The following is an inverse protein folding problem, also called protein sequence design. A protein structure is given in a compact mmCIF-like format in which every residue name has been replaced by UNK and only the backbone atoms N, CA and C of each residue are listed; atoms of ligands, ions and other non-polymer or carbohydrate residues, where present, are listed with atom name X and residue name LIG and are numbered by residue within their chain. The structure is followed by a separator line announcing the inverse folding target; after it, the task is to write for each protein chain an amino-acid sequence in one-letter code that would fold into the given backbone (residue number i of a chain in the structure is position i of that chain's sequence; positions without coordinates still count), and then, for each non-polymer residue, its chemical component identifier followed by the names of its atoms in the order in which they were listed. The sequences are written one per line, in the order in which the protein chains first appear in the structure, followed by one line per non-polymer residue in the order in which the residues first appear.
data_IF_523380673733
#
_entry.id   IF_523380673733
#
_cell.length_a   1.000
_cell.length_b   1.000
_cell.length_c   1.000
_cell.angle_alpha   90.00
_cell.angle_beta   90.00
_cell.angle_gamma   90.00
#
_symmetry.space_group_name_H-M   'P 1'
#
loop_
_entity.id
_entity.type
_entity.pdbx_description
1 polymer ?
#
# COMPACT_ATOMS: atom_id res chain seq x y z
N UNK A 1 120.04 -78.34 36.96
CA UNK A 1 118.43 -78.85 36.91
C UNK A 1 117.56 -77.98 35.50
N UNK A 2 117.59 -78.38 34.81
CA UNK A 2 116.48 -77.34 33.52
C UNK A 2 115.04 -76.32 34.08
N UNK A 3 114.98 -75.55 34.29
CA UNK A 3 113.79 -74.59 35.00
C UNK A 3 112.84 -74.89 34.49
N UNK A 4 111.71 -75.65 35.41
CA UNK A 4 110.35 -76.00 34.59
C UNK A 4 109.55 -74.74 33.80
N UNK A 5 108.99 -75.38 32.88
CA UNK A 5 108.58 -74.38 32.24
C UNK A 5 107.62 -73.76 33.05
N UNK A 6 106.92 -72.22 33.04
CA UNK A 6 106.04 -71.94 34.13
C UNK A 6 104.76 -71.20 33.05
N UNK A 7 103.52 -71.12 33.80
CA UNK A 7 102.57 -70.48 33.04
C UNK A 7 102.67 -69.41 32.51
N UNK A 8 103.60 -68.52 33.15
CA UNK A 8 103.87 -67.07 32.40
C UNK A 8 104.40 -67.17 31.36
N UNK A 9 105.59 -67.88 31.02
CA UNK A 9 106.41 -68.16 29.61
C UNK A 9 105.81 -68.84 28.63
N UNK A 10 104.72 -69.67 29.03
CA UNK A 10 104.14 -70.04 27.77
C UNK A 10 102.43 -68.75 27.14
N UNK A 11 102.15 -68.44 28.84
CA UNK A 11 101.18 -67.15 28.08
C UNK A 11 101.84 -65.84 27.76
N UNK A 12 103.11 -65.78 27.66
CA UNK A 12 103.39 -64.79 26.97
C UNK A 12 104.08 -64.80 25.54
N UNK A 13 104.37 -66.23 25.43
CA UNK A 13 104.31 -66.49 23.49
C UNK A 13 103.38 -66.97 23.25
N UNK A 14 102.05 -67.44 23.97
CA UNK A 14 100.87 -67.39 23.33
C UNK A 14 100.22 -65.68 23.00
N UNK A 15 100.45 -64.81 24.08
CA UNK A 15 100.49 -63.16 23.63
C UNK A 15 101.08 -62.88 22.27
N UNK A 16 102.29 -63.22 22.35
CA UNK A 16 103.02 -62.74 21.14
C UNK A 16 102.97 -63.42 19.70
N UNK A 17 102.18 -64.31 19.45
CA UNK A 17 101.39 -65.29 18.40
C UNK A 17 100.50 -64.33 18.28
N UNK A 18 99.35 -63.89 19.18
CA UNK A 18 98.21 -63.46 18.80
C UNK A 18 98.84 -61.91 18.11
N UNK A 19 99.53 -61.60 18.50
CA UNK A 19 99.64 -59.98 18.08
C UNK A 19 100.00 -59.71 16.86
N UNK A 20 100.82 -60.93 16.12
CA UNK A 20 101.47 -61.54 14.70
C UNK A 20 100.41 -62.35 13.99
N UNK A 21 99.01 -62.52 14.62
CA UNK A 21 98.19 -63.04 13.98
C UNK A 21 98.13 -64.60 13.62
N UNK A 22 99.30 -65.49 14.53
CA UNK A 22 99.18 -66.75 14.61
C UNK A 22 98.50 -67.02 15.92
N UNK A 23 97.74 -68.48 15.30
CA UNK A 23 97.56 -69.15 16.12
C UNK A 23 98.22 -70.04 17.29
N UNK A 24 98.06 -69.78 18.71
CA UNK A 24 99.37 -70.11 19.34
C UNK A 24 98.94 -71.78 19.90
N UNK A 25 99.23 -72.80 18.86
CA UNK A 25 99.60 -74.02 18.56
C UNK A 25 100.56 -74.22 19.94
N UNK A 26 100.94 -76.02 20.68
CA UNK A 26 101.50 -76.57 21.16
C UNK A 26 102.75 -76.34 20.42
N UNK A 27 102.79 -76.51 19.16
CA UNK A 27 104.07 -76.69 18.19
C UNK A 27 105.11 -75.56 18.36
N UNK A 28 104.16 -74.15 17.99
CA UNK A 28 104.37 -72.78 18.00
C UNK A 28 105.18 -72.40 19.18
N UNK A 29 104.40 -72.61 20.25
CA UNK A 29 105.02 -72.23 21.73
C UNK A 29 106.42 -72.97 22.15
N UNK A 30 106.19 -74.16 22.16
CA UNK A 30 107.61 -75.09 22.28
C UNK A 30 108.88 -74.89 21.51
N UNK A 31 107.92 -74.76 19.85
CA UNK A 31 109.28 -73.72 19.28
C UNK A 31 109.71 -72.73 19.39
N UNK A 32 109.24 -71.96 19.89
CA UNK A 32 109.74 -70.38 20.60
C UNK A 32 110.35 -70.63 22.06
N UNK A 33 110.00 -71.50 23.31
CA UNK A 33 110.24 -72.13 24.27
C UNK A 33 111.76 -72.62 24.22
N UNK A 34 111.93 -73.36 22.77
CA UNK A 34 113.16 -73.93 22.97
C UNK A 34 113.08 -75.64 23.43
N UNK A 35 111.87 -75.60 23.93
CA UNK A 35 111.57 -77.64 24.74
C UNK A 35 110.70 -77.27 25.39
N UNK A 36 111.14 -78.52 26.02
CA UNK A 36 109.97 -78.78 27.15
C UNK A 36 108.35 -79.93 27.46
N UNK A 37 107.80 -80.18 27.92
CA UNK A 37 106.93 -80.94 28.24
C UNK A 37 105.89 -80.64 27.52
N UNK A 38 105.25 -81.25 25.88
CA UNK A 38 104.01 -80.68 25.59
C UNK A 38 102.65 -81.15 26.34
N UNK A 39 102.52 -81.36 27.58
CA UNK A 39 101.87 -81.79 28.09
C UNK A 39 101.24 -80.77 29.47
N UNK A 40 102.48 -80.23 29.55
CA UNK A 40 102.45 -78.90 30.77
C UNK A 40 102.43 -77.83 29.60
N UNK A 41 102.91 -77.40 28.82
CA UNK A 41 102.17 -76.58 27.41
C UNK A 41 101.14 -76.70 26.97
N UNK A 42 100.70 -77.87 26.53
CA UNK A 42 98.96 -77.92 26.49
C UNK A 42 98.28 -77.57 27.50
N UNK A 43 98.18 -77.80 28.71
CA UNK A 43 97.79 -77.12 29.92
C UNK A 43 97.86 -76.02 30.18
N UNK A 44 98.93 -74.96 30.04
CA UNK A 44 98.62 -73.17 30.33
C UNK A 44 98.13 -73.10 28.89
N UNK A 45 99.04 -73.38 27.74
CA UNK A 45 97.64 -73.05 26.71
C UNK A 45 96.19 -73.04 26.97
N UNK A 46 95.53 -74.20 27.43
CA UNK A 46 94.13 -74.61 27.67
C UNK A 46 93.86 -73.42 28.76
N UNK A 47 94.08 -73.15 29.81
CA UNK A 47 94.58 -72.03 30.80
C UNK A 47 94.11 -70.72 30.12
N UNK A 48 94.91 -70.20 29.75
CA UNK A 48 95.14 -69.32 28.26
C UNK A 48 94.11 -69.13 27.63
N UNK A 49 93.71 -69.96 26.80
CA UNK A 49 92.81 -69.90 25.77
C UNK A 49 91.16 -69.40 26.34
N UNK A 50 91.05 -70.33 27.83
CA UNK A 50 89.98 -69.91 28.62
C UNK A 50 89.76 -68.46 29.35
N UNK A 51 90.50 -68.01 29.19
CA UNK A 51 90.68 -66.59 29.95
C UNK A 51 90.86 -65.66 28.67
N UNK A 52 91.50 -65.59 27.55
CA UNK A 52 91.26 -64.94 26.46
C UNK A 52 90.03 -65.31 25.89
N UNK A 53 89.27 -66.42 25.73
CA UNK A 53 88.17 -66.87 25.12
C UNK A 53 86.94 -65.96 25.66
N UNK A 54 86.77 -65.41 27.38
CA UNK A 54 86.27 -65.27 27.76
C UNK A 54 86.13 -63.48 27.63
N UNK A 55 87.75 -62.96 27.71
CA UNK A 55 87.83 -61.42 27.65
C UNK A 55 87.15 -61.24 25.82
N UNK A 56 87.59 -62.11 25.06
CA UNK A 56 87.47 -61.55 23.74
C UNK A 56 85.50 -62.05 23.69
N UNK A 57 84.93 -63.07 24.08
CA UNK A 57 83.72 -62.87 24.21
C UNK A 57 82.64 -61.70 25.07
N UNK A 58 83.45 -60.95 26.17
CA UNK A 58 82.83 -59.88 26.88
C UNK A 58 82.91 -58.62 26.03
N UNK A 59 84.37 -58.57 25.19
CA UNK A 59 84.21 -57.54 24.18
C UNK A 59 83.12 -57.65 23.26
N UNK A 60 82.97 -58.85 22.46
CA UNK A 60 81.52 -59.17 21.26
C UNK A 60 80.39 -58.30 21.80
N UNK A 61 79.67 -59.40 23.28
CA UNK A 61 79.53 -58.80 23.96
C UNK A 61 78.41 -57.23 24.25
N UNK A 62 79.85 -56.13 24.72
CA UNK A 62 80.01 -55.05 24.84
C UNK A 62 79.45 -54.49 23.36
N UNK A 63 80.72 -54.84 22.71
CA UNK A 63 79.91 -54.36 21.46
C UNK A 63 79.00 -54.32 20.56
N UNK A 64 78.08 -55.71 20.72
CA UNK A 64 76.65 -55.62 20.93
C UNK A 64 75.41 -55.06 21.31
N UNK A 65 75.55 -54.40 22.80
CA UNK A 65 75.13 -53.53 23.26
C UNK A 65 75.53 -52.27 22.97
N UNK A 66 76.53 -51.58 22.91
CA UNK A 66 76.72 -50.62 22.12
C UNK A 66 76.06 -50.22 21.11
N UNK A 67 76.16 -51.16 20.22
CA UNK A 67 75.45 -51.04 18.37
C UNK A 67 73.57 -51.21 19.36
N UNK A 68 73.35 -52.14 19.83
CA UNK A 68 71.69 -51.65 20.71
C UNK A 68 71.46 -50.28 20.75
N UNK A 69 72.22 -50.06 21.62
CA UNK A 69 71.76 -48.62 22.57
C UNK A 69 72.03 -47.66 21.54
N UNK A 70 72.59 -47.56 20.16
CA UNK A 70 73.04 -46.65 18.94
C UNK A 70 71.60 -47.05 18.37
N UNK A 71 71.19 -47.97 18.45
CA UNK A 71 70.02 -48.32 16.91
C UNK A 71 68.48 -48.12 17.72
N UNK A 72 68.71 -47.74 19.40
CA UNK A 72 67.69 -47.43 20.20
C UNK A 72 67.34 -46.10 20.23
N UNK A 73 68.59 -45.49 20.22
CA UNK A 73 69.15 -43.57 20.08
C UNK A 73 68.34 -43.24 18.56
N UNK A 74 69.04 -43.62 17.50
CA UNK A 74 68.35 -43.64 15.93
C UNK A 74 67.08 -43.46 15.82
N UNK A 75 66.38 -44.93 16.63
CA UNK A 75 64.33 -44.75 16.60
C UNK A 75 64.39 -43.27 17.24
N UNK A 76 64.48 -43.57 18.40
CA UNK A 76 64.19 -42.51 19.00
C UNK A 76 64.14 -41.01 18.27
N UNK A 77 65.47 -40.73 17.83
CA UNK A 77 66.02 -39.61 16.86
C UNK A 77 64.43 -39.46 15.34
N UNK A 78 64.60 -40.96 15.26
CA UNK A 78 63.42 -40.78 13.82
C UNK A 78 61.83 -40.71 14.31
N UNK A 79 61.70 -41.02 15.67
CA UNK A 79 60.23 -41.23 16.10
C UNK A 79 60.13 -39.23 16.70
N UNK A 80 61.09 -38.72 16.81
CA UNK A 80 60.95 -37.35 17.39
C UNK A 80 61.26 -36.67 16.03
N UNK A 81 61.68 -36.71 15.20
CA UNK A 81 61.68 -35.96 13.95
C UNK A 81 60.07 -36.08 13.42
N UNK A 82 59.54 -37.45 13.60
CA UNK A 82 58.57 -37.68 12.89
C UNK A 82 57.25 -36.91 13.25
N UNK A 83 57.38 -36.38 15.01
CA UNK A 83 56.64 -36.02 15.68
C UNK A 83 56.80 -34.40 15.27
N UNK A 84 57.91 -34.13 15.22
CA UNK A 84 57.94 -32.27 15.08
C UNK A 84 57.71 -32.26 13.70
N UNK A 85 57.49 -33.04 12.56
CA UNK A 85 56.54 -32.65 11.54
C UNK A 85 55.35 -32.64 11.18
N UNK A 86 54.86 -33.24 12.66
CA UNK A 86 53.54 -33.80 12.49
C UNK A 86 52.95 -32.61 13.24
N UNK A 87 53.82 -32.20 14.74
CA UNK A 87 53.07 -31.14 15.31
C UNK A 87 53.16 -29.91 14.57
N UNK A 88 54.86 -29.84 13.19
CA UNK A 88 54.78 -28.21 12.43
C UNK A 88 53.33 -28.22 11.51
N UNK A 89 52.78 -29.64 10.78
CA UNK A 89 51.60 -29.50 9.72
C UNK A 89 50.64 -29.21 10.68
N UNK A 90 50.31 -29.86 11.97
CA UNK A 90 48.87 -28.94 12.73
C UNK A 90 49.14 -27.78 13.12
N UNK A 91 50.19 -26.88 13.72
CA UNK A 91 50.60 -25.68 13.90
C UNK A 91 49.94 -25.14 12.73
N UNK A 92 50.56 -25.42 11.21
CA UNK A 92 50.52 -24.97 9.97
C UNK A 92 48.84 -25.26 9.81
N UNK A 93 48.01 -25.79 10.17
CA UNK A 93 46.54 -26.05 10.41
C UNK A 93 45.78 -24.94 10.99
N UNK A 94 46.50 -24.91 12.46
CA UNK A 94 46.15 -24.23 13.54
C UNK A 94 46.10 -22.45 13.31
N UNK A 95 47.08 -22.17 11.97
CA UNK A 95 47.52 -20.76 11.58
C UNK A 95 46.35 -20.50 10.50
N UNK A 96 46.34 -21.27 9.35
CA UNK A 96 45.17 -21.28 8.55
C UNK A 96 43.68 -21.27 8.70
N UNK A 97 43.16 -21.93 9.86
CA UNK A 97 41.74 -21.89 10.19
C UNK A 97 41.25 -20.53 10.58
N UNK A 98 42.34 -19.73 11.54
CA UNK A 98 41.94 -18.51 12.45
C UNK A 98 42.00 -17.21 11.09
N UNK A 99 42.73 -17.32 9.87
CA UNK A 99 42.82 -16.52 9.04
C UNK A 99 41.35 -16.80 7.97
N UNK A 100 41.27 -18.11 7.65
CA UNK A 100 39.90 -17.92 6.82
C UNK A 100 39.15 -17.75 7.86
N UNK A 101 38.74 -18.09 9.21
CA UNK A 101 37.33 -17.29 9.84
C UNK A 101 37.44 -15.84 10.51
N UNK A 102 38.48 -14.86 10.19
CA UNK A 102 38.42 -13.75 10.04
C UNK A 102 38.32 -13.24 8.70
N UNK A 103 38.36 -13.90 7.76
CA UNK A 103 38.18 -13.21 6.15
C UNK A 103 36.35 -13.98 6.06
N UNK A 104 36.18 -15.06 6.62
CA UNK A 104 34.10 -14.88 6.78
C UNK A 104 33.67 -13.74 7.81
N UNK A 105 34.84 -14.14 9.01
CA UNK A 105 33.67 -12.43 10.04
C UNK A 105 33.96 -11.29 9.12
N UNK A 106 35.06 -10.94 8.24
CA UNK A 106 34.73 -9.56 7.41
C UNK A 106 34.07 -9.70 6.46
N UNK A 107 33.32 -10.90 5.45
CA UNK A 107 32.88 -10.86 4.78
C UNK A 107 31.44 -10.42 5.60
N UNK A 108 30.89 -11.43 6.50
CA UNK A 108 29.69 -11.25 7.44
C UNK A 108 29.40 -10.09 8.27
N UNK A 109 30.71 -9.23 8.50
CA UNK A 109 30.69 -7.99 9.09
C UNK A 109 29.94 -7.12 7.54
N UNK A 110 30.40 -6.81 6.54
CA UNK A 110 30.21 -6.21 5.56
C UNK A 110 28.82 -6.33 5.25
N UNK A 111 28.52 -8.03 5.03
CA UNK A 111 27.06 -8.25 4.64
C UNK A 111 26.08 -7.41 5.89
N UNK A 112 26.04 -7.81 6.87
CA UNK A 112 25.04 -6.71 8.01
C UNK A 112 25.40 -5.47 7.86
N UNK A 113 26.70 -4.88 7.36
CA UNK A 113 26.72 -2.94 7.68
C UNK A 113 25.44 -2.78 6.05
N UNK A 114 25.47 -3.74 5.04
CA UNK A 114 24.00 -3.79 4.35
C UNK A 114 23.32 -3.61 4.55
N UNK A 115 22.51 -4.90 5.01
CA UNK A 115 21.65 -4.83 5.74
C UNK A 115 20.99 -3.72 6.75
N UNK A 116 21.94 -3.51 7.56
CA UNK A 116 21.29 -2.18 8.01
C UNK A 116 21.25 -1.06 7.37
N UNK A 117 22.25 -0.78 6.56
CA UNK A 117 21.65 0.54 5.32
C UNK A 117 20.59 0.48 4.91
N UNK A 118 20.23 -0.95 4.64
CA UNK A 118 18.70 -1.27 4.14
C UNK A 118 17.20 -0.94 4.62
N UNK A 119 17.94 -1.36 5.92
CA UNK A 119 16.82 -1.57 6.89
C UNK A 119 16.70 0.24 7.45
N UNK A 120 17.69 0.84 7.44
CA UNK A 120 17.54 2.46 7.66
C UNK A 120 16.66 2.92 6.46
N UNK A 121 17.17 2.85 5.02
CA UNK A 121 16.58 3.22 4.26
C UNK A 121 15.07 2.58 3.75
N UNK A 122 14.64 1.77 4.41
CA UNK A 122 13.03 1.01 4.81
C UNK A 122 12.21 1.98 5.53
N UNK A 123 13.13 1.97 7.10
CA UNK A 123 12.32 2.73 8.12
C UNK A 123 12.01 4.33 7.48
N UNK A 124 13.19 5.23 6.66
CA UNK A 124 12.78 6.78 6.37
C UNK A 124 11.91 6.35 5.01
N UNK A 125 11.89 5.13 4.37
CA UNK A 125 10.26 5.22 2.94
C UNK A 125 9.41 4.97 3.96
N UNK A 126 9.01 4.41 5.34
CA UNK A 126 7.41 3.68 5.88
C UNK A 126 7.73 5.67 6.21
N UNK A 127 8.61 6.17 7.09
CA UNK A 127 8.32 7.66 7.69
C UNK A 127 7.35 8.62 6.55
N UNK A 128 8.11 8.13 5.34
CA UNK A 128 8.10 9.25 4.77
C UNK A 128 6.29 8.81 3.58
N UNK A 129 5.77 7.73 3.90
CA UNK A 129 4.65 6.97 3.65
C UNK A 129 3.83 7.48 4.21
N UNK A 130 3.79 7.32 5.93
CA UNK A 130 3.34 7.70 7.29
C UNK A 130 2.72 8.95 6.58
N UNK A 131 3.78 10.03 6.59
CA UNK A 131 3.37 11.55 6.43
C UNK A 131 2.76 11.86 4.98
N UNK A 132 2.82 11.18 4.21
CA UNK A 132 2.28 11.82 2.90
C UNK A 132 0.62 10.33 2.85
N UNK A 133 0.32 9.68 3.61
CA UNK A 133 -0.70 8.95 4.14
C UNK A 133 -1.60 10.07 4.85
N UNK A 134 -1.06 11.04 5.87
CA UNK A 134 -1.53 11.58 7.04
C UNK A 134 -1.71 13.22 6.02
N UNK A 135 -1.09 13.58 5.43
CA UNK A 135 -1.41 14.60 4.27
C UNK A 135 -2.98 14.35 3.54
N UNK A 136 -2.94 13.40 2.82
CA UNK A 136 -3.67 12.54 1.92
C UNK A 136 -5.60 12.65 2.99
N UNK A 137 -5.45 11.90 4.28
CA UNK A 137 -6.60 11.98 4.92
C UNK A 137 -6.71 13.42 5.29
N UNK A 138 -6.03 14.62 5.62
CA UNK A 138 -5.80 15.72 6.08
C UNK A 138 -6.86 16.46 4.80
N UNK A 139 -6.39 16.16 3.42
CA UNK A 139 -7.22 16.32 1.99
C UNK A 139 -8.46 15.71 1.80
N UNK A 140 -8.43 14.57 2.15
CA UNK A 140 -9.59 13.79 2.28
C UNK A 140 -10.97 14.40 3.16
N UNK A 141 -10.61 14.86 4.35
CA UNK A 141 -11.38 15.82 5.69
C UNK A 141 -12.25 16.92 4.74
N UNK A 142 -11.17 18.15 4.71
CA UNK A 142 -11.01 18.97 4.14
C UNK A 142 -12.32 19.02 2.85
N UNK A 143 -12.27 17.72 1.49
CA UNK A 143 -12.70 17.61 0.95
C UNK A 143 -14.15 17.32 1.26
N UNK A 144 -14.23 16.38 1.93
CA UNK A 144 -15.79 16.01 2.98
C UNK A 144 -16.50 17.07 3.47
N UNK A 145 -15.96 17.93 4.25
CA UNK A 145 -16.54 19.23 4.69
C UNK A 145 -16.60 20.10 3.55
N UNK A 146 -15.85 20.56 2.56
CA UNK A 146 -16.57 21.50 1.38
C UNK A 146 -18.04 20.03 0.87
N UNK A 147 -17.67 19.07 0.59
CA UNK A 147 -18.70 18.46 -0.03
C UNK A 147 -20.71 18.74 0.86
N UNK A 148 -20.20 18.82 2.41
CA UNK A 148 -21.26 18.87 3.21
C UNK A 148 -21.33 20.62 3.47
N UNK A 149 -20.69 21.30 3.05
CA UNK A 149 -20.79 23.00 2.75
C UNK A 149 -21.56 22.92 1.22
N UNK A 150 -21.53 22.78 0.20
CA UNK A 150 -22.07 22.60 -0.48
C UNK A 150 -23.82 21.94 -1.25
N UNK A 151 -23.54 20.44 -0.25
CA UNK A 151 -25.14 19.92 0.38
C UNK A 151 -26.49 20.53 1.22
N UNK A 152 -25.76 21.75 1.88
CA UNK A 152 -26.01 22.69 2.51
C UNK A 152 -26.79 23.92 1.83
N UNK A 153 -25.77 24.55 1.40
CA UNK A 153 -26.09 25.52 0.07
C UNK A 153 -27.34 25.15 -0.80
N UNK A 154 -26.88 23.41 -1.39
CA UNK A 154 -28.06 22.89 -2.13
C UNK A 154 -29.53 22.82 -1.65
N UNK A 155 -29.26 22.84 -0.44
CA UNK A 155 -31.09 22.74 -0.03
C UNK A 155 -31.29 23.91 0.58
N UNK A 156 -30.46 25.10 0.62
CA UNK A 156 -30.77 26.04 0.65
C UNK A 156 -31.47 26.99 -0.46
N UNK A 157 -30.91 26.29 -1.76
CA UNK A 157 -31.22 26.59 -2.88
C UNK A 157 -32.37 26.37 -3.14
N UNK A 158 -32.82 25.27 -3.26
CA UNK A 158 -33.84 24.17 -3.50
C UNK A 158 -35.32 25.15 -1.80
N UNK A 159 -34.59 25.68 -1.18
CA UNK A 159 -35.71 25.75 0.27
C UNK A 159 -35.89 27.76 -0.42
N UNK A 160 -34.79 28.67 -1.29
CA UNK A 160 -35.30 29.80 -2.04
C UNK A 160 -36.50 29.12 -3.37
N UNK A 161 -36.36 28.09 -4.12
CA UNK A 161 -36.86 27.98 -4.94
C UNK A 161 -38.08 27.91 -4.68
N UNK A 162 -38.26 26.80 -3.79
CA UNK A 162 -39.67 26.95 -2.98
C UNK A 162 -40.80 28.12 -2.88
N UNK A 163 -39.93 29.22 -2.14
CA UNK A 163 -40.01 30.62 -1.85
C UNK A 163 -40.76 31.28 -3.16
N UNK A 164 -39.57 31.14 -4.06
CA UNK A 164 -39.48 31.57 -5.52
C UNK A 164 -40.92 30.88 -5.85
N UNK A 165 -41.41 30.08 -6.16
CA UNK A 165 -42.82 29.48 -6.53
C UNK A 165 -43.95 29.51 -5.71
N UNK A 166 -44.17 30.18 -4.52
CA UNK A 166 -45.10 30.48 -3.59
C UNK A 166 -45.30 31.64 -4.06
N UNK A 167 -44.02 32.76 -3.93
CA UNK A 167 -44.63 33.99 -4.25
C UNK A 167 -45.07 34.21 -5.23
N UNK A 168 -44.49 33.47 -6.88
CA UNK A 168 -45.19 33.70 -8.42
C UNK A 168 -46.07 32.94 -7.96
N UNK A 169 -46.56 32.10 -7.26
CA UNK A 169 -48.07 31.69 -7.07
C UNK A 169 -49.10 32.54 -6.52
N UNK A 170 -48.39 33.22 -5.26
CA UNK A 170 -49.35 34.41 -4.95
C UNK A 170 -49.57 35.66 -5.97
N UNK A 171 -48.22 36.33 -6.41
CA UNK A 171 -48.64 36.87 -7.27
C UNK A 171 -49.50 36.64 -8.23
N UNK A 172 -49.69 35.63 -8.92
CA UNK A 172 -50.64 35.23 -9.98
C UNK A 172 -51.66 34.84 -9.37
N UNK A 173 -52.37 34.76 -8.27
CA UNK A 173 -53.53 34.57 -7.24
C UNK A 173 -53.56 35.99 -7.34
N UNK A 174 -52.79 37.26 -6.72
CA UNK A 174 -53.21 38.25 -6.39
C UNK A 174 -53.94 38.95 -8.21
N UNK A 175 -53.27 39.16 -8.93
CA UNK A 175 -53.33 39.29 -10.44
C UNK A 175 -54.65 38.57 -10.69
N UNK A 176 -55.10 37.34 -10.52
CA UNK A 176 -56.00 36.73 -10.61
C UNK A 176 -57.53 37.32 -9.44
N UNK A 177 -57.45 38.01 -8.65
CA UNK A 177 -58.37 38.10 -7.51
C UNK A 177 -58.49 39.83 -8.08
N UNK A 178 -57.70 40.91 -8.54
CA UNK A 178 -57.58 41.60 -9.18
C UNK A 178 -58.11 41.89 -10.25
N UNK A 179 -58.14 41.09 -11.08
CA UNK A 179 -58.74 41.21 -12.70
C UNK A 179 -60.26 40.30 -12.43
N UNK A 180 -60.70 39.67 -11.53
CA UNK A 180 -61.75 39.00 -10.87
C UNK A 180 -62.95 40.05 -10.29
N UNK A 181 -62.12 41.14 -9.30
CA UNK A 181 -62.57 41.97 -8.61
C UNK A 181 -62.84 43.30 -9.23
N UNK A 182 -62.36 43.58 -10.17
CA UNK A 182 -62.63 44.11 -11.40
C UNK A 182 -63.88 43.91 -12.18
N UNK A 183 -63.89 42.59 -12.36
CA UNK A 183 -64.60 41.96 -13.96
C UNK A 183 -66.14 42.07 -12.49
N UNK A 184 -66.09 41.63 -11.34
CA UNK A 184 -67.16 41.15 -10.05
C UNK A 184 -67.51 42.92 -10.27
N UNK A 185 -66.90 44.41 -9.90
CA UNK A 185 -67.41 45.32 -10.19
C UNK A 185 -67.86 46.47 -11.62
N UNK A 186 -67.15 45.57 -12.38
CA UNK A 186 -67.94 46.07 -13.75
C UNK A 186 -69.58 45.33 -14.15
N UNK A 187 -69.42 43.74 -13.34
CA UNK A 187 -70.53 43.25 -13.27
C UNK A 187 -71.84 43.92 -12.61
N UNK A 188 -71.60 44.03 -11.60
CA UNK A 188 -71.91 44.89 -10.64
C UNK A 188 -73.12 46.64 -11.08
N UNK A 189 -71.77 47.22 -11.47
CA UNK A 189 -71.98 48.55 -12.24
C UNK A 189 -72.98 47.66 -13.60
N UNK A 190 -73.12 47.16 -14.59
CA UNK A 190 -73.39 46.83 -15.90
C UNK A 190 -74.78 45.99 -14.96
N UNK A 191 -74.55 45.38 -14.16
CA UNK A 191 -76.18 44.99 -13.96
C UNK A 191 -77.35 46.14 -13.29
N UNK A 192 -76.64 47.46 -12.35
CA UNK A 192 -77.54 48.66 -12.07
C UNK A 192 -77.73 49.34 -13.35
N UNK A 193 -76.64 49.58 -14.16
CA UNK A 193 -77.60 50.48 -15.78
C UNK A 193 -78.50 49.20 -16.27
N UNK A 194 -78.36 47.94 -16.18
CA UNK A 194 -79.56 47.22 -16.86
C UNK A 194 -80.89 47.74 -16.32
N UNK A 195 -80.76 47.51 -14.83
CA UNK A 195 -82.34 47.88 -13.86
C UNK A 195 -82.41 49.19 -14.52
N UNK A 196 -81.37 50.04 -14.75
CA UNK A 196 -82.03 51.97 -14.86
C UNK A 196 -82.48 51.82 -16.69
N UNK A 197 -81.89 50.76 -17.65
CA UNK A 197 -82.17 50.58 -18.32
C UNK A 197 -83.87 50.13 -18.83
N UNK A 198 -84.38 49.02 -17.86
CA UNK A 198 -85.63 48.18 -17.38
C UNK A 198 -86.75 49.50 -16.99
N UNK A 199 -86.05 50.32 -16.07
CA UNK A 199 -86.68 51.03 -15.19
C UNK A 199 -87.32 52.36 -16.31
N UNK A 200 -86.36 52.69 -17.48
CA UNK A 200 -86.88 54.13 -18.19
C UNK A 200 -87.41 53.44 -19.47
N UNK A 201 -87.41 51.93 -19.76
CA UNK A 201 -88.11 50.96 -20.72
C UNK A 201 -89.57 51.13 -20.04
N UNK A 202 -90.02 51.29 -18.94
CA UNK A 202 -91.46 50.85 -18.37
C UNK A 202 -91.70 52.37 -18.29
N UNK A 203 -90.84 53.49 -18.16
CA UNK A 203 -91.53 54.79 -18.06
C UNK A 203 -91.76 55.30 -19.76
N UNK A 204 -91.23 54.83 -20.20
CA UNK A 204 -91.13 55.57 -21.97
C UNK A 204 -92.63 54.58 -22.08
N UNK A 205 -93.29 53.28 -21.86
CA UNK A 205 -94.31 52.40 -21.83
C UNK A 205 -95.25 53.35 -21.28
N UNK A 206 -95.18 53.62 -20.06
CA UNK A 206 -95.90 54.44 -19.34
C UNK A 206 -96.37 55.89 -20.27
N UNK A 207 -95.20 56.22 -20.27
CA UNK A 207 -95.41 57.50 -21.16
C UNK A 207 -95.71 57.21 -22.46
N UNK A 208 -95.93 56.56 -23.49
CA UNK A 208 -96.62 55.81 -24.50
C UNK A 208 -98.21 55.51 -24.15
N UNK A 209 -98.54 54.94 -23.21
CA UNK A 209 -99.82 54.82 -22.96
C UNK A 209 -100.91 55.85 -22.29
N UNK A 210 -100.21 56.99 -21.81
CA UNK A 210 -100.02 58.44 -21.27
C UNK A 210 -100.48 58.86 -22.59
N UNK A 211 -99.87 59.38 -23.43
CA UNK A 211 -99.71 59.46 -24.77
C UNK A 211 -101.09 58.94 -25.91
N UNK A 212 -101.12 57.97 -25.54
CA UNK A 212 -102.44 57.44 -26.04
C UNK A 212 -103.79 57.84 -25.84
N UNK A 213 -103.68 57.41 -24.62
CA UNK A 213 -104.64 58.71 -23.04
C UNK A 213 -104.75 59.88 -23.90
N UNK A 214 -103.64 60.73 -24.02
CA UNK A 214 -103.85 62.02 -24.52
C UNK A 214 -104.33 62.40 -25.74
N UNK A 215 -104.48 61.49 -26.43
CA UNK A 215 -104.48 61.13 -27.94
C UNK A 215 -106.07 61.03 -28.05
N UNK A 216 -106.71 60.04 -27.23
CA UNK A 216 -108.17 60.00 -26.80
C UNK A 216 -108.64 60.77 -26.19
N UNK A 217 -107.95 61.87 -25.14
CA UNK A 217 -108.64 62.87 -24.82
C UNK A 217 -108.80 63.74 -25.68
N UNK A 218 -107.78 64.19 -26.65
CA UNK A 218 -107.71 65.28 -27.63
C UNK A 218 -108.71 64.84 -29.05
N UNK A 219 -108.81 63.30 -29.11
CA UNK A 219 -110.31 63.30 -29.84
C UNK A 219 -111.55 63.60 -29.46
N UNK A 220 -111.69 63.35 -28.03
CA UNK A 220 -112.88 63.64 -26.87
C UNK A 220 -113.11 65.16 -27.13
N UNK A 221 -112.19 65.60 -26.72
CA UNK A 221 -111.90 67.33 -26.93
C UNK A 221 -112.77 68.07 -28.71
N UNK A 222 -111.81 67.02 -29.94
CA UNK A 222 -111.92 67.13 -31.26
C UNK A 222 -113.99 66.82 -31.39
N UNK A 223 -114.14 66.09 -30.60
CA UNK A 223 -116.03 65.27 -30.77
C UNK A 223 -116.43 66.22 -30.58
N UNK A 224 -116.20 66.56 -28.78
CA UNK A 224 -116.95 67.96 -28.31
C UNK A 224 -116.82 69.29 -28.95
N UNK A 225 -115.57 69.56 -29.96
CA UNK A 225 -115.97 70.57 -30.72
C UNK A 225 -116.42 70.75 -31.69
N UNK A 226 -116.59 69.67 -32.36
CA UNK A 226 -117.55 69.15 -33.56
C UNK A 226 -118.71 69.08 -33.20
N UNK A 227 -119.42 68.46 -31.99
CA UNK A 227 -120.73 68.25 -31.01
C UNK A 227 -121.07 69.92 -30.83
N UNK A 228 -120.13 70.83 -29.93
CA UNK A 228 -120.30 72.51 -29.92
C UNK A 228 -120.33 73.22 -31.56
N UNK A 229 -119.52 72.69 -32.30
CA UNK A 229 -119.80 73.07 -33.97
C UNK A 229 -121.55 72.72 -34.17
N UNK A 230 -121.59 71.70 -33.89
CA UNK A 230 -123.07 71.24 -34.61
C UNK A 230 -124.33 72.14 -33.82
N UNK A 231 -123.74 72.11 -32.63
CA UNK A 231 -125.38 73.36 -32.02
C UNK A 231 -124.73 74.54 -32.22
N UNK A 232 -123.90 74.82 -32.60
CA UNK A 232 -123.55 76.32 -32.90
C UNK A 232 -124.08 76.75 -34.37
N UNK A 233 -124.23 75.99 -34.75
CA UNK A 233 -124.77 76.06 -36.50
C UNK A 233 -126.39 75.40 -36.67
N UNK A 234 -127.56 76.26 -35.63
CA UNK A 234 -128.72 76.19 -35.73
C UNK A 234 -129.22 77.79 -35.27
N UNK A 235 -128.41 78.48 -34.94
CA UNK A 235 -128.82 80.06 -34.74
C UNK A 235 -127.85 80.67 -35.50
N UNK A 236 -128.17 81.79 -36.08
CA UNK A 236 -127.63 83.00 -36.70
C UNK A 236 -126.65 83.42 -36.80
N UNK A 237 -126.00 84.35 -38.03
CA UNK A 237 -125.22 85.21 -38.25
C UNK A 237 -123.70 85.50 -37.92
N UNK A 238 -123.46 85.79 -40.08
CA UNK A 238 -122.07 86.99 -40.11
C UNK A 238 -120.81 86.27 -39.78
N UNK A 239 -120.46 86.64 -41.39
CA UNK A 239 -119.22 87.10 -41.49
C UNK A 239 -117.83 86.41 -41.21
N UNK A 240 -116.81 86.45 -42.33
CA UNK A 240 -115.67 86.31 -42.48
C UNK A 240 -114.75 85.50 -42.90
N UNK A 241 -113.72 85.55 -43.81
CA UNK A 241 -112.35 85.01 -44.34
C UNK A 241 -112.35 83.91 -45.36
N UNK A 242 -111.52 83.66 -46.39
CA UNK A 242 -110.98 83.37 -47.72
C UNK A 242 -109.53 83.11 -46.97
N UNK A 243 -108.96 81.89 -47.81
CA UNK A 243 -108.75 81.33 -46.85
C UNK A 243 -107.01 80.94 -47.33
N UNK A 244 -106.29 80.67 -46.38
CA UNK A 244 -104.84 79.39 -46.64
C UNK A 244 -104.89 78.26 -47.64
N UNK A 245 -104.52 77.92 -48.00
CA UNK A 245 -103.58 76.49 -48.62
C UNK A 245 -102.46 76.54 -49.35
N UNK A 246 -101.36 75.64 -49.65
CA UNK A 246 -100.85 74.50 -48.43
C UNK A 246 -99.21 73.72 -48.40
N UNK A 247 -99.21 72.82 -47.85
CA UNK A 247 -98.82 71.94 -48.39
C UNK A 247 -96.51 72.33 -48.18
N UNK A 248 -95.80 71.51 -47.32
CA UNK A 248 -95.96 69.97 -47.41
C UNK A 248 -94.15 69.61 -48.36
N UNK A 249 -93.62 68.57 -47.58
CA UNK A 249 -92.48 67.47 -47.60
C UNK A 249 -91.35 68.20 -47.67
N UNK A 250 -90.55 67.96 -46.65
CA UNK A 250 -89.76 66.40 -46.63
C UNK A 250 -88.63 66.32 -47.46
N UNK A 251 -87.20 65.96 -47.71
CA UNK A 251 -86.92 65.38 -46.49
C UNK A 251 -85.02 65.47 -47.25
N UNK A 252 -84.49 64.63 -45.92
CA UNK A 252 -83.25 64.19 -46.00
C UNK A 252 -81.57 64.65 -46.78
N UNK A 253 -80.44 64.92 -46.00
CA UNK A 253 -79.35 64.38 -46.10
C UNK A 253 -78.49 65.21 -45.28
N UNK A 254 -77.57 64.20 -44.44
CA UNK A 254 -75.73 64.10 -44.41
C UNK A 254 -74.51 64.77 -43.68
N UNK A 255 -74.13 64.39 -43.31
CA UNK A 255 -72.60 64.97 -43.16
C UNK A 255 -71.76 63.30 -42.77
N UNK A 256 -71.22 62.70 -43.35
CA UNK A 256 -69.90 63.30 -43.91
C UNK A 256 -68.70 63.62 -42.66
N UNK A 257 -67.94 62.74 -41.92
CA UNK A 257 -66.45 62.98 -42.25
C UNK A 257 -65.54 64.15 -42.03
N UNK A 258 -65.13 63.88 -41.29
CA UNK A 258 -63.29 64.04 -41.95
C UNK A 258 -62.21 64.09 -40.31
N UNK A 259 -61.95 63.58 -40.20
CA UNK A 259 -60.30 63.77 -39.79
C UNK A 259 -59.43 65.18 -40.07
N UNK A 260 -58.33 65.85 -39.46
CA UNK A 260 -57.19 65.30 -39.76
C UNK A 260 -55.90 65.51 -38.59
N UNK A 261 -55.18 64.71 -38.76
CA UNK A 261 -53.98 65.30 -37.84
C UNK A 261 -53.09 66.36 -37.24
N UNK A 262 -52.32 66.09 -36.52
CA UNK A 262 -50.63 66.79 -36.19
C UNK A 262 -50.20 66.01 -34.26
N UNK A 263 -49.39 65.33 -34.31
CA UNK A 263 -47.61 65.45 -34.05
C UNK A 263 -47.24 66.14 -33.64
N UNK A 264 -45.84 65.59 -32.73
CA UNK A 264 -45.14 66.44 -32.09
C UNK A 264 -45.15 66.06 -30.82
N UNK A 265 -44.06 65.56 -30.06
CA UNK A 265 -42.60 65.11 -30.33
C UNK A 265 -41.47 66.09 -29.18
N UNK A 266 -41.08 64.84 -28.47
CA UNK A 266 -39.86 65.30 -27.40
C UNK A 266 -39.79 64.46 -26.15
N UNK A 267 -38.95 63.55 -26.33
CA UNK A 267 -37.26 63.44 -26.01
C UNK A 267 -37.41 63.81 -24.32
N UNK A 268 -36.57 62.88 -23.73
CA UNK A 268 -35.41 62.73 -23.05
C UNK A 268 -35.26 61.66 -22.29
N UNK A 269 -33.88 60.36 -22.42
CA UNK A 269 -32.75 60.89 -22.06
C UNK A 269 -32.43 60.50 -20.46
N UNK A 270 -31.82 59.42 -20.28
CA UNK A 270 -30.40 59.33 -19.57
C UNK A 270 -30.84 57.86 -18.97
N UNK A 271 -29.53 56.80 -19.03
CA UNK A 271 -28.34 56.46 -18.70
C UNK A 271 -28.42 55.87 -17.23
N UNK A 272 -27.83 54.96 -16.80
CA UNK A 272 -26.83 53.96 -16.53
C UNK A 272 -26.99 52.82 -16.73
N UNK A 273 -25.25 52.40 -17.25
CA UNK A 273 -24.67 51.51 -16.58
C UNK A 273 -25.00 50.20 -15.85
N UNK A 274 -24.06 49.00 -15.69
CA UNK A 274 -22.94 48.43 -17.07
C UNK A 274 -23.04 47.28 -16.52
N UNK A 275 -21.77 46.02 -16.45
CA UNK A 275 -20.75 45.66 -16.25
C UNK A 275 -20.85 44.11 -16.99
N UNK A 276 -19.50 43.78 -17.67
CA UNK A 276 -19.13 42.46 -17.60
C UNK A 276 -19.94 41.61 -18.34
N UNK A 277 -19.16 40.78 -19.81
CA UNK A 277 -18.10 40.59 -20.21
C UNK A 277 -17.76 39.46 -19.00
N UNK A 278 -17.61 38.32 -20.01
CA UNK A 278 -16.17 37.03 -20.00
C UNK A 278 -16.75 35.91 -19.14
N UNK A 279 -16.42 34.79 -19.97
CA UNK A 279 -15.11 33.49 -19.53
C UNK A 279 -16.21 32.33 -19.37
N UNK A 280 -16.74 31.14 -19.78
CA UNK A 280 -16.55 29.74 -19.67
C UNK A 280 -15.35 29.51 -19.40
N UNK A 281 -14.75 28.52 -18.02
CA UNK A 281 -13.42 28.25 -17.90
C UNK A 281 -13.82 26.66 -18.91
N UNK A 282 -12.93 26.77 -19.53
CA UNK A 282 -13.05 25.62 -19.93
C UNK A 282 -12.05 24.17 -19.45
N UNK A 283 -12.27 22.94 -19.67
CA UNK A 283 -11.93 21.59 -19.35
C UNK A 283 -10.78 21.55 -18.19
N UNK A 284 -10.72 20.99 -17.15
CA UNK A 284 -9.92 19.97 -16.56
C UNK A 284 -8.89 19.48 -17.26
N UNK A 285 -7.56 20.25 -16.93
CA UNK A 285 -6.31 19.93 -17.55
C UNK A 285 -5.96 18.44 -16.35
N UNK A 286 -5.58 17.20 -17.12
CA UNK A 286 -5.85 16.38 -15.69
C UNK A 286 -4.00 16.50 -15.95
N UNK A 287 -3.91 16.11 -14.82
CA UNK A 287 -2.34 15.56 -13.40
C UNK A 287 -1.37 14.79 -14.28
N UNK A 288 -0.48 15.18 -14.90
CA UNK A 288 0.56 14.13 -15.69
C UNK A 288 0.72 12.78 -14.81
N UNK A 289 0.40 11.95 -15.62
CA UNK A 289 1.14 10.34 -15.01
C UNK A 289 2.99 10.97 -15.24
N UNK A 290 3.18 10.52 -13.92
CA UNK A 290 5.02 10.21 -13.85
C UNK A 290 5.56 9.87 -14.39
N UNK A 291 6.67 10.48 -15.24
CA UNK A 291 7.20 9.10 -15.63
C UNK A 291 8.07 8.18 -15.46
N UNK A 292 7.94 6.80 -16.02
CA UNK A 292 8.20 5.99 -15.66
C UNK A 292 9.58 5.94 -15.57
N UNK A 293 10.29 5.93 -14.23
CA UNK A 293 11.52 5.27 -14.03
C UNK A 293 11.71 4.10 -14.34
N UNK A 294 13.08 4.12 -15.31
CA UNK A 294 13.77 2.65 -15.50
C UNK A 294 13.47 1.80 -14.92
N UNK A 295 12.40 0.50 -15.36
CA UNK A 295 12.73 -0.71 -14.83
C UNK A 295 13.71 -1.03 -15.11
N UNK A 296 14.71 -1.50 -14.11
CA UNK A 296 15.61 -2.98 -14.20
C UNK A 296 14.79 -4.10 -14.07
N UNK A 297 15.06 -4.61 -16.06
CA UNK A 297 14.63 -5.81 -15.99
C UNK A 297 15.06 -6.85 -14.77
N UNK A 298 14.07 -7.37 -14.59
CA UNK A 298 14.21 -8.54 -13.48
C UNK A 298 14.45 -9.67 -13.98
N UNK A 299 15.47 -10.24 -14.05
CA UNK A 299 15.53 -11.62 -15.19
C UNK A 299 14.70 -12.69 -14.37
N UNK A 300 13.88 -13.51 -14.70
CA UNK A 300 12.93 -14.49 -14.46
C UNK A 300 13.89 -15.49 -14.36
N UNK A 301 15.14 -15.64 -14.07
CA UNK A 301 16.08 -16.75 -13.95
C UNK A 301 16.64 -16.78 -12.80
N UNK A 302 16.18 -15.90 -11.82
CA UNK A 302 17.71 -15.60 -10.37
C UNK A 302 17.35 -16.94 -9.66
N UNK A 303 18.76 -17.34 -9.25
CA UNK A 303 17.94 -18.99 -8.82
C UNK A 303 17.92 -18.95 -7.21
N UNK A 304 17.69 -17.31 -6.74
CA UNK A 304 17.55 -17.45 -4.82
C UNK A 304 15.89 -17.95 -4.68
N UNK A 305 15.18 -17.91 -5.41
CA UNK A 305 13.75 -18.64 -5.28
C UNK A 305 13.19 -19.96 -5.80
N UNK A 306 14.01 -20.87 -5.52
CA UNK A 306 13.34 -22.39 -5.80
C UNK A 306 11.96 -22.95 -5.01
N UNK A 307 11.46 -22.45 -3.78
CA UNK A 307 10.75 -22.85 -3.22
C UNK A 307 9.13 -22.07 -4.03
N UNK A 308 9.33 -21.05 -4.29
CA UNK A 308 7.79 -20.52 -3.95
C UNK A 308 7.45 -21.10 -5.08
N UNK A 309 7.67 -20.79 -6.21
CA UNK A 309 7.62 -21.34 -7.80
C UNK A 309 6.66 -22.77 -7.88
N UNK A 310 7.17 -23.86 -6.98
CA UNK A 310 7.23 -24.90 -6.88
C UNK A 310 5.61 -25.51 -6.15
N UNK A 311 5.09 -24.45 -5.50
CA UNK A 311 3.62 -24.16 -4.56
C UNK A 311 2.68 -23.28 -6.05
N UNK A 312 3.42 -22.57 -5.90
CA UNK A 312 2.37 -21.43 -6.92
C UNK A 312 2.00 -22.53 -8.26
N UNK A 313 3.03 -22.99 -8.97
CA UNK A 313 2.98 -24.45 -10.24
C UNK A 313 2.04 -25.82 -9.90
N UNK A 314 2.09 -26.00 -8.58
CA UNK A 314 1.18 -26.84 -8.80
C UNK A 314 -0.17 -26.58 -8.32
N UNK A 315 -0.72 -25.50 -7.68
CA UNK A 315 -1.97 -25.31 -7.45
C UNK A 315 -2.51 -24.75 -8.65
N UNK A 316 -1.54 -24.36 -9.58
CA UNK A 316 -2.33 -23.47 -10.87
C UNK A 316 -2.88 -24.57 -12.14
N UNK A 317 -2.11 -25.59 -11.99
CA UNK A 317 -2.30 -26.71 -13.08
C UNK A 317 -3.43 -27.96 -13.21
N UNK A 318 -4.59 -27.75 -11.75
CA UNK A 318 -5.82 -28.24 -11.79
C UNK A 318 -7.12 -27.34 -12.25
N UNK A 319 -6.52 -26.27 -12.57
CA UNK A 319 -7.93 -25.38 -12.67
C UNK A 319 -8.30 -24.73 -14.19
N UNK A 320 -7.49 -25.74 -15.69
CA UNK A 320 -8.19 -25.42 -16.66
C UNK A 320 -8.79 -25.98 -17.03
N UNK A 321 -10.42 -25.78 -16.34
CA UNK A 321 -11.75 -26.30 -17.20
C UNK A 321 -12.89 -25.25 -17.99
N UNK A 322 -13.18 -25.73 -18.96
CA UNK A 322 -13.48 -24.61 -19.48
C UNK A 322 -14.36 -23.72 -18.81
N UNK A 323 -14.84 -21.99 -18.98
CA UNK A 323 -14.97 -21.49 -18.15
C UNK A 323 -16.74 -21.51 -18.66
N UNK A 324 -17.64 -22.38 -18.17
CA UNK A 324 -18.88 -22.12 -17.84
C UNK A 324 -19.51 -21.75 -16.30
N UNK A 325 -19.96 -20.17 -16.44
CA UNK A 325 -20.32 -19.40 -15.42
C UNK A 325 -20.46 -20.19 -13.99
N UNK A 326 -19.55 -20.40 -13.20
CA UNK A 326 -19.53 -20.39 -11.91
C UNK A 326 -20.02 -19.22 -10.58
N UNK A 327 -20.98 -19.79 -10.45
CA UNK A 327 -21.82 -18.69 -9.39
C UNK A 327 -20.74 -18.23 -8.20
N UNK A 328 -20.93 -16.84 -8.28
CA UNK A 328 -20.52 -16.26 -6.97
C UNK A 328 -19.92 -16.54 -5.76
N UNK A 329 -20.70 -17.13 -5.12
CA UNK A 329 -20.80 -17.99 -4.01
C UNK A 329 -19.78 -18.91 -3.84
N UNK A 330 -19.44 -19.45 -4.85
CA UNK A 330 -18.04 -20.24 -4.77
C UNK A 330 -16.43 -19.90 -4.95
N UNK A 331 -16.78 -18.54 -5.78
CA UNK A 331 -15.99 -17.86 -5.27
C UNK A 331 -15.30 -16.97 -4.15
N UNK A 332 -16.23 -16.21 -3.61
CA UNK A 332 -16.33 -16.53 -2.54
C UNK A 332 -15.83 -17.40 -0.95
N UNK A 333 -16.24 -18.16 -1.35
CA UNK A 333 -15.76 -19.59 -0.59
C UNK A 333 -14.74 -20.35 -0.52
N UNK A 334 -13.86 -19.93 -1.44
CA UNK A 334 -12.67 -20.04 -2.28
C UNK A 334 -11.74 -18.98 -1.39
N UNK A 335 -12.07 -18.12 -1.22
CA UNK A 335 -11.12 -16.31 -1.04
C UNK A 335 -11.07 -16.68 0.54
N UNK A 336 -12.39 -17.22 1.15
CA UNK A 336 -12.71 -17.12 2.56
C UNK A 336 -12.02 -18.36 2.90
N UNK A 337 -11.56 -19.87 2.50
CA UNK A 337 -10.76 -20.91 2.91
C UNK A 337 -9.41 -20.52 2.73
N UNK A 338 -9.21 -19.57 1.76
CA UNK A 338 -7.75 -19.28 1.71
C UNK A 338 -6.64 -18.22 2.19
N UNK A 339 -7.85 -17.59 3.14
CA UNK A 339 -7.70 -16.09 4.21
C UNK A 339 -7.94 -17.56 5.36
N UNK A 340 -8.64 -18.25 5.58
CA UNK A 340 -8.18 -18.97 6.81
C UNK A 340 -7.18 -19.88 7.00
N UNK A 341 -6.39 -20.30 5.43
CA UNK A 341 -5.65 -20.79 5.72
C UNK A 341 -4.04 -19.84 6.12
N UNK A 342 -3.68 -19.01 5.26
CA UNK A 342 -2.85 -17.74 5.83
C UNK A 342 -2.91 -17.58 6.86
N UNK A 343 -4.09 -17.07 7.55
CA UNK A 343 -4.43 -16.92 8.92
C UNK A 343 -3.48 -17.47 9.51
N UNK A 344 -3.78 -19.27 10.15
CA UNK A 344 -3.25 -20.42 10.20
C UNK A 344 -1.90 -19.88 10.13
N UNK A 345 -1.43 -20.12 8.85
CA UNK A 345 0.15 -19.83 8.49
C UNK A 345 0.49 -19.14 9.43
N UNK A 346 0.08 -17.79 9.06
CA UNK A 346 0.88 -16.93 10.22
C UNK A 346 0.81 -16.74 11.43
N UNK A 347 -0.07 -17.53 12.29
CA UNK A 347 -0.23 -17.63 13.47
C UNK A 347 0.85 -19.16 13.99
N UNK A 348 1.52 -20.10 13.33
CA UNK A 348 2.00 -20.83 13.12
C UNK A 348 3.46 -20.60 13.04
N UNK A 349 3.78 -19.77 12.04
CA UNK A 349 5.18 -19.45 12.16
C UNK A 349 5.49 -17.88 13.45
N UNK A 350 4.48 -17.38 13.63
CA UNK A 350 4.78 -16.56 14.92
C UNK A 350 5.29 -17.32 16.26
N UNK A 351 4.23 -18.50 16.61
CA UNK A 351 4.27 -19.53 17.19
C UNK A 351 5.89 -20.38 17.21
N UNK A 352 6.26 -20.41 16.12
CA UNK A 352 7.49 -20.98 15.77
C UNK A 352 8.67 -20.02 16.26
N UNK A 353 8.59 -18.14 15.83
CA UNK A 353 9.58 -17.43 16.60
C UNK A 353 9.03 -17.36 17.90
N UNK A 354 8.23 -17.46 18.25
CA UNK A 354 8.21 -17.46 20.05
C UNK A 354 8.78 -18.42 20.28
N UNK A 355 8.82 -19.63 20.02
CA UNK A 355 9.35 -20.85 20.93
C UNK A 355 10.66 -20.35 20.57
N UNK A 356 11.65 -20.22 19.27
CA UNK A 356 12.84 -19.79 19.21
C UNK A 356 13.29 -18.89 20.04
N UNK A 357 12.54 -17.72 20.28
CA UNK A 357 13.21 -16.71 21.18
C UNK A 357 13.15 -17.25 22.90
N UNK A 358 12.28 -18.19 22.78
CA UNK A 358 12.17 -18.58 24.12
C UNK A 358 13.19 -20.13 24.81
N UNK A 359 13.69 -20.58 23.58
CA UNK A 359 14.79 -21.25 23.79
C UNK A 359 16.13 -20.72 23.95
N UNK A 360 16.13 -19.50 23.26
CA UNK A 360 17.53 -18.66 23.59
C UNK A 360 17.47 -17.97 24.53
N UNK A 361 16.27 -17.55 25.22
CA UNK A 361 16.53 -17.03 27.25
C UNK A 361 16.71 -18.24 27.71
N UNK A 362 16.12 -19.36 27.35
CA UNK A 362 16.77 -20.84 28.12
C UNK A 362 17.93 -20.95 28.42
N UNK A 363 18.62 -20.78 26.78
CA UNK A 363 20.31 -21.10 26.82
C UNK A 363 21.05 -19.94 27.33
N UNK A 364 20.90 -18.41 27.24
CA UNK A 364 20.96 -17.74 27.89
C UNK A 364 21.60 -17.87 29.68
N UNK A 365 20.24 -18.44 29.99
CA UNK A 365 19.98 -18.64 31.95
C UNK A 365 20.71 -20.09 31.84
N UNK A 366 21.21 -21.10 31.02
CA UNK A 366 22.02 -21.74 31.37
C UNK A 366 23.30 -21.40 31.32
N UNK A 367 23.70 -20.73 30.25
CA UNK A 367 24.86 -20.23 29.99
C UNK A 367 25.36 -19.41 31.35
N UNK A 368 24.15 -18.78 31.76
CA UNK A 368 24.41 -17.96 33.11
C UNK A 368 24.90 -18.97 34.42
N UNK A 369 24.36 -19.86 34.43
CA UNK A 369 24.05 -20.47 35.47
C UNK A 369 25.98 -21.31 35.15
N UNK A 370 26.60 -21.95 34.66
CA UNK A 370 27.18 -22.46 34.41
C UNK A 370 28.44 -22.08 34.52
N UNK A 371 28.62 -20.59 33.89
CA UNK A 371 29.58 -19.07 33.95
C UNK A 371 29.79 -18.94 36.21
N UNK A 372 28.06 -19.18 36.41
CA UNK A 372 28.28 -18.65 37.96
C UNK A 372 29.06 -19.98 38.50
N UNK A 373 28.58 -21.39 38.09
CA UNK A 373 28.98 -22.30 39.39
C UNK A 373 30.70 -22.33 38.81
N UNK A 374 31.01 -22.08 37.64
CA UNK A 374 32.64 -21.76 37.50
C UNK A 374 33.43 -20.89 38.28
N UNK A 375 32.91 -19.51 38.41
CA UNK A 375 33.12 -18.67 39.32
C UNK A 375 33.29 -19.08 40.95
N UNK A 376 31.82 -19.76 41.43
CA UNK A 376 32.32 -20.20 42.84
C UNK A 376 33.11 -21.35 42.62
N UNK A 377 33.69 -22.53 42.06
CA UNK A 377 34.47 -23.19 41.96
C UNK A 377 36.09 -22.88 42.25
N UNK A 378 36.33 -21.67 41.08
CA UNK A 378 37.23 -20.88 41.29
C UNK A 378 37.66 -20.34 42.63
N UNK A 379 36.19 -19.76 43.31
CA UNK A 379 36.40 -19.34 44.81
C UNK A 379 37.12 -20.41 45.50
N UNK A 380 36.39 -21.35 46.02
CA UNK A 380 36.63 -22.03 46.26
C UNK A 380 37.97 -22.94 46.68
N UNK A 381 38.57 -23.33 45.32
CA UNK A 381 39.70 -23.74 45.26
C UNK A 381 41.17 -23.05 45.35
N UNK A 382 40.61 -21.72 45.94
CA UNK A 382 41.60 -20.38 46.29
C UNK A 382 41.83 -20.08 47.52
N UNK A 383 40.46 -20.64 48.60
CA UNK A 383 40.73 -20.46 49.76
C UNK A 383 41.23 -21.97 50.54
#
# INVERSE_FOLDING_TARGET
MPSGITKKDVWQIAETLVQKDEMPTIVNVRSQLGGGNPHTIASHLASWREEHIKEEMLFYTERELLMATLREMEQERVGLMEEIERLDAEIEKVRKEPSAAVHDLAVEKKAHERTKAQIKDYQQRLKEAQGNAEKLAEQSRVLQVEAAALKERGAHAEQLKAQVEKLQGELAGLTKAKTAGKEADLQGDARKLAQENQALQMEIATLKERTVHVEALKAQVEKLQGELASLARSKETEKEDKPSEPQDTIPTGGAKQEAPKEAQGAQKKNNSAGIAKAILPAASRAPGFGEAGNGKEIDPFDPRYPALLFYLRSSAAGWFLPMGYMPVSYIQKAVLQSLMALEMYSNACFNAEDRAVRALSEMELLYLSIFSGMRANQTMNRA
#
